data_IF_466900435178
#
_entry.id   IF_466900435178
#
_cell.length_a   1.000
_cell.length_b   1.000
_cell.length_c   1.000
_cell.angle_alpha   90.00
_cell.angle_beta   90.00
_cell.angle_gamma   90.00
#
_symmetry.space_group_name_H-M   'P 1'
#
loop_
_entity.id
_entity.type
_entity.pdbx_description
1 polymer ?
#
# COMPACT_ATOMS: atom_id res chain seq x y z
N UNK A 1 -13.88 -16.87 0.87
CA UNK A 1 -14.51 -17.57 2.34
C UNK A 1 -13.57 -18.39 3.31
N UNK A 2 -13.36 -17.98 4.46
CA UNK A 2 -12.62 -18.52 5.27
C UNK A 2 -12.86 -20.02 5.29
N UNK A 3 -12.04 -21.11 5.99
CA UNK A 3 -12.23 -22.30 6.59
C UNK A 3 -13.53 -22.60 7.06
N UNK A 4 -14.32 -21.51 7.69
CA UNK A 4 -15.83 -22.13 8.34
C UNK A 4 -17.16 -21.20 7.59
N UNK A 5 -16.82 -20.67 6.48
CA UNK A 5 -18.07 -19.84 5.73
C UNK A 5 -18.31 -18.88 6.24
N UNK A 6 -17.19 -18.08 6.87
CA UNK A 6 -16.93 -15.99 7.07
C UNK A 6 -16.17 -15.73 5.97
N UNK A 7 -16.75 -14.50 5.75
CA UNK A 7 -15.86 -13.87 4.95
C UNK A 7 -15.10 -12.71 5.48
N UNK A 8 -13.86 -12.81 5.34
CA UNK A 8 -13.08 -12.06 5.91
C UNK A 8 -13.38 -10.82 6.39
N UNK A 9 -14.47 -10.14 5.63
CA UNK A 9 -14.84 -8.47 6.41
C UNK A 9 -15.74 -8.81 7.52
N UNK A 10 -15.91 -9.86 7.73
CA UNK A 10 -16.71 -10.17 8.87
C UNK A 10 -16.03 -10.04 10.01
N UNK A 11 -15.01 -10.90 9.72
CA UNK A 11 -13.68 -11.16 10.68
C UNK A 11 -13.09 -9.70 10.80
N UNK A 12 -12.70 -9.31 9.82
CA UNK A 12 -12.16 -7.83 9.76
C UNK A 12 -12.94 -6.98 11.06
N UNK A 13 -14.50 -6.58 10.35
CA UNK A 13 -15.60 -6.20 11.53
C UNK A 13 -15.94 -6.58 13.36
N UNK A 14 -15.62 -8.09 13.20
CA UNK A 14 -15.44 -7.95 14.74
C UNK A 14 -14.56 -7.81 15.27
N UNK A 15 -12.78 -7.54 14.81
CA UNK A 15 -11.74 -6.96 15.25
C UNK A 15 -11.76 -5.75 15.34
N UNK A 16 -12.58 -4.74 14.76
CA UNK A 16 -13.02 -3.35 14.92
C UNK A 16 -14.05 -3.28 16.69
N UNK A 17 -14.88 -4.08 16.55
CA UNK A 17 -15.93 -4.16 17.63
C UNK A 17 -15.13 -4.67 19.00
N UNK A 18 -13.68 -5.57 18.64
CA UNK A 18 -13.26 -5.96 20.05
C UNK A 18 -11.76 -4.66 19.82
N UNK A 19 -11.72 -3.87 18.90
CA UNK A 19 -11.53 -2.99 19.49
C UNK A 19 -9.85 -2.40 18.84
N UNK A 20 -9.63 -2.86 17.59
CA UNK A 20 -9.42 -2.57 16.41
C UNK A 20 -8.64 -1.32 16.10
N UNK A 21 -7.80 -0.08 15.65
CA UNK A 21 -7.25 0.93 15.63
C UNK A 21 -7.66 0.99 14.48
N UNK A 22 -7.30 0.00 13.26
CA UNK A 22 -6.84 0.17 11.38
C UNK A 22 -7.52 -0.78 11.11
N UNK A 23 -8.46 -0.35 9.86
CA UNK A 23 -8.26 -1.45 8.95
C UNK A 23 -7.76 -1.73 7.71
N UNK A 24 -7.11 -2.85 7.68
CA UNK A 24 -6.20 -3.63 6.30
C UNK A 24 -6.67 -4.40 5.21
N UNK A 25 -6.13 -4.22 4.33
CA UNK A 25 -6.35 -5.17 3.31
C UNK A 25 -5.23 -5.50 2.09
N UNK A 26 -5.05 -6.34 1.49
CA UNK A 26 -4.06 -6.65 0.25
C UNK A 26 -5.13 -6.99 -1.03
N UNK A 27 -5.09 -6.09 -1.79
CA UNK A 27 -6.38 -5.95 -3.10
C UNK A 27 -5.76 -6.45 -4.48
N UNK A 28 -4.18 -6.11 -4.21
CA UNK A 28 -3.79 -6.83 -5.37
C UNK A 28 -3.24 -8.34 -5.20
N UNK A 29 -3.68 -9.28 -4.24
CA UNK A 29 -3.45 -10.98 -3.77
C UNK A 29 -5.14 -11.80 -3.53
N UNK A 30 -6.05 -10.14 -3.72
CA UNK A 30 -7.04 -11.40 -4.85
C UNK A 30 -7.30 -12.22 -6.02
N UNK A 31 -8.21 -13.06 -5.74
CA UNK A 31 -8.24 -13.89 -6.88
C UNK A 31 -8.35 -13.07 -8.10
N UNK A 32 -9.05 -11.50 -8.43
CA UNK A 32 -8.93 -10.89 -9.84
C UNK A 32 -9.02 -9.89 -8.67
N UNK A 33 -9.11 -8.74 -10.14
CA UNK A 33 -9.79 -7.54 -9.74
C UNK A 33 -10.77 -6.87 -9.60
N UNK A 34 -11.93 -7.67 -9.74
CA UNK A 34 -13.01 -7.02 -8.84
C UNK A 34 -13.61 -7.91 -7.66
N UNK A 35 -12.62 -8.86 -7.20
CA UNK A 35 -12.44 -8.76 -6.08
C UNK A 35 -11.87 -8.09 -4.53
N UNK A 36 -10.54 -7.42 -5.20
CA UNK A 36 -9.66 -6.77 -4.58
C UNK A 36 -10.23 -4.98 -4.87
N UNK A 37 -11.58 -4.59 -5.67
CA UNK A 37 -12.35 -3.80 -6.00
C UNK A 37 -12.93 -3.72 -4.91
N UNK A 38 -13.60 -4.44 -4.49
CA UNK A 38 -14.71 -5.02 -3.54
C UNK A 38 -14.13 -5.07 -2.34
N UNK A 39 -12.86 -5.73 -2.20
CA UNK A 39 -12.45 -5.52 -0.73
C UNK A 39 -11.84 -3.97 -0.61
N UNK A 40 -10.94 -2.70 -1.36
CA UNK A 40 -11.09 -1.06 -1.15
C UNK A 40 -12.25 -0.85 -0.50
N UNK A 41 -13.13 -1.32 -1.29
CA UNK A 41 -14.77 -0.54 -0.80
C UNK A 41 -15.20 -1.09 0.33
N UNK A 42 -14.76 -2.59 0.96
CA UNK A 42 -15.21 -2.86 2.27
C UNK A 42 -14.24 -2.13 3.28
N UNK A 43 -12.71 -1.76 2.88
CA UNK A 43 -11.95 -1.67 3.92
C UNK A 43 -12.28 0.09 3.69
N UNK A 44 -12.98 0.97 3.22
CA UNK A 44 -13.16 2.16 3.55
C UNK A 44 -14.44 2.28 4.01
N UNK A 45 -15.72 1.64 3.85
CA UNK A 45 -16.76 1.61 4.62
C UNK A 45 -16.82 0.93 5.95
N UNK A 46 -16.19 0.15 6.50
CA UNK A 46 -15.25 -0.43 7.68
C UNK A 46 -14.78 0.79 8.07
N UNK A 47 -13.66 1.44 8.03
CA UNK A 47 -13.16 2.34 8.47
C UNK A 47 -13.71 3.74 8.74
N UNK A 48 -14.83 3.89 7.60
CA UNK A 48 -15.71 4.77 7.81
C UNK A 48 -17.06 4.99 8.87
N UNK A 49 -17.45 3.83 8.81
CA UNK A 49 -18.02 3.31 10.09
C UNK A 49 -17.63 3.47 11.67
N UNK A 50 -16.71 2.84 11.95
CA UNK A 50 -16.49 2.61 12.73
C UNK A 50 -14.75 4.14 13.33
N UNK A 51 -15.22 4.89 12.51
CA UNK A 51 -14.06 6.10 12.64
C UNK A 51 -12.39 5.73 12.79
N UNK A 52 -12.60 4.55 11.73
CA UNK A 52 -10.61 3.70 12.14
C UNK A 52 -10.01 4.64 11.03
N UNK A 53 -8.28 4.27 11.11
CA UNK A 53 -7.50 4.16 10.05
C UNK A 53 -7.37 3.52 8.94
N UNK A 54 -7.12 3.79 8.22
CA UNK A 54 -6.69 2.88 7.26
C UNK A 54 -4.82 2.48 6.54
N UNK A 55 -4.48 1.19 6.83
CA UNK A 55 -3.56 0.84 6.19
C UNK A 55 -3.55 -0.16 5.07
N UNK A 56 -3.53 -0.10 4.08
CA UNK A 56 -3.85 -0.98 2.75
C UNK A 56 -2.16 -1.53 2.24
N UNK A 57 -1.76 -2.68 2.31
CA UNK A 57 -0.70 -3.32 1.57
C UNK A 57 -1.32 -3.55 0.12
N UNK A 58 -1.07 -2.11 -0.56
CA UNK A 58 -1.64 -1.18 -1.84
C UNK A 58 -0.63 -1.56 -2.47
N UNK A 59 -0.95 -2.34 -4.17
CA UNK A 59 0.04 -2.64 -5.53
C UNK A 59 1.08 -2.80 -5.03
N UNK A 60 1.46 -3.79 -4.19
CA UNK A 60 3.42 -4.14 -3.69
C UNK A 60 3.39 -5.31 -4.86
N UNK A 61 3.72 -5.01 -6.16
CA UNK A 61 3.63 -6.02 -6.94
C UNK A 61 4.33 -5.18 -8.01
N UNK A 62 5.43 -6.08 -9.07
CA UNK A 62 5.48 -5.43 -9.94
C UNK A 62 5.16 -4.80 -11.46
N UNK A 63 3.26 -5.24 -11.37
CA UNK A 63 2.56 -4.89 -12.12
C UNK A 63 2.16 -3.66 -12.66
N UNK A 64 2.52 -2.82 -13.20
CA UNK A 64 2.29 -1.47 -13.33
C UNK A 64 0.44 -0.82 -14.03
N UNK A 65 0.13 -2.18 -13.73
CA UNK A 65 -1.46 -2.48 -13.93
C UNK A 65 -2.09 -2.64 -12.44
N UNK A 66 -1.94 -2.67 -12.07
CA UNK A 66 -2.00 -2.98 -10.09
C UNK A 66 -2.50 -1.23 -9.89
N UNK A 67 -3.57 -1.00 -9.91
CA UNK A 67 -3.97 0.36 -9.63
C UNK A 67 -5.40 0.60 -8.74
N UNK A 68 -4.98 -0.43 -7.39
CA UNK A 68 -5.80 -0.55 -6.62
C UNK A 68 -5.80 1.27 -5.72
N UNK A 69 -4.49 1.45 -5.54
CA UNK A 69 -4.20 2.83 -4.83
C UNK A 69 -4.99 4.11 -5.62
N UNK A 70 -5.36 4.18 -7.22
CA UNK A 70 -6.64 4.88 -7.85
C UNK A 70 -7.52 4.72 -7.06
N UNK A 71 -8.25 3.63 -7.22
CA UNK A 71 -9.61 3.25 -5.87
C UNK A 71 -9.65 3.36 -4.78
N UNK A 72 -8.53 3.55 -3.78
CA UNK A 72 -8.84 3.68 -3.14
C UNK A 72 -8.88 5.04 -2.08
N UNK A 73 -7.67 5.57 -3.18
CA UNK A 73 -7.80 7.08 -3.11
C UNK A 73 -9.19 8.32 -3.63
N UNK A 74 -9.66 7.27 -4.36
CA UNK A 74 -11.11 8.05 -4.85
C UNK A 74 -12.10 7.84 -3.97
N UNK A 75 -12.28 6.52 -2.89
CA UNK A 75 -12.71 6.09 -2.24
C UNK A 75 -12.72 7.11 -0.64
N UNK A 76 -11.52 7.51 -0.41
CA UNK A 76 -11.13 7.91 0.38
C UNK A 76 -11.26 9.41 0.52
N UNK A 77 -11.62 9.99 -0.73
CA UNK A 77 -11.43 11.40 -1.07
C UNK A 77 -12.90 11.39 -0.60
N UNK A 78 -13.78 11.04 -1.55
CA UNK A 78 -15.45 10.72 -1.77
C UNK A 78 -15.65 10.29 0.59
N UNK A 79 -15.26 9.52 0.60
CA UNK A 79 -15.53 9.48 2.46
C UNK A 79 -15.02 10.64 3.21
N UNK A 80 -14.02 11.40 2.60
CA UNK A 80 -13.79 12.81 3.45
C UNK A 80 -12.75 12.39 4.51
N UNK A 81 -11.75 10.18 4.84
CA UNK A 81 -11.19 9.72 5.51
C UNK A 81 -9.81 10.14 5.03
N UNK A 82 -9.02 10.25 4.18
CA UNK A 82 -7.68 10.69 3.10
C UNK A 82 -6.77 10.67 4.15
N UNK A 83 -6.97 11.48 5.31
CA UNK A 83 -5.80 11.89 6.12
C UNK A 83 -5.57 10.70 6.63
N UNK A 84 -6.68 10.33 7.24
CA UNK A 84 -6.98 8.50 7.83
C UNK A 84 -6.26 7.30 7.20
N UNK A 85 -5.93 7.68 5.89
CA UNK A 85 -5.47 6.36 4.88
C UNK A 85 -4.31 6.80 4.59
N UNK A 86 -3.47 5.18 4.62
CA UNK A 86 -1.95 4.84 4.54
C UNK A 86 -2.10 3.85 3.29
N UNK A 87 -1.74 4.36 2.25
CA UNK A 87 -1.25 3.29 0.94
C UNK A 87 0.32 2.68 1.84
N UNK A 88 0.51 1.46 1.59
CA UNK A 88 1.45 0.92 1.99
C UNK A 88 2.09 0.67 0.97
N UNK A 89 3.69 0.30 0.63
CA UNK A 89 4.55 -0.38 -0.51
C UNK A 89 4.03 0.57 -2.05
N UNK A 90 3.08 0.22 -2.32
CA UNK A 90 2.91 0.78 -3.92
C UNK A 90 4.05 0.77 -4.81
N UNK A 91 4.37 -0.24 -4.67
CA UNK A 91 5.33 -1.16 -5.67
C UNK A 91 5.58 -0.82 -7.19
N UNK A 92 4.10 -1.05 -7.41
CA UNK A 92 3.59 -0.75 -8.69
C UNK A 92 3.96 0.60 -9.40
N UNK A 93 4.52 1.67 -8.74
CA UNK A 93 4.38 2.90 -9.59
C UNK A 93 5.60 3.07 -9.68
N UNK A 94 6.47 2.23 -9.17
CA UNK A 94 8.22 2.46 -9.60
C UNK A 94 7.99 1.57 -10.68
N UNK A 95 7.19 1.00 -11.40
CA UNK A 95 6.82 0.83 -12.99
C UNK A 95 5.96 1.02 -14.11
N UNK A 96 5.21 1.85 -13.75
CA UNK A 96 4.21 2.94 -13.59
C UNK A 96 4.79 3.78 -14.92
N UNK A 97 3.91 4.49 -15.95
CA UNK A 97 4.25 5.39 -17.02
C UNK A 97 3.95 6.50 -16.09
N UNK A 98 5.42 7.59 -16.65
CA UNK A 98 5.42 9.14 -15.64
C UNK A 98 3.22 9.27 -16.35
N UNK A 99 2.61 9.67 -17.23
CA UNK A 99 1.51 10.52 -17.89
C UNK A 99 0.30 9.93 -16.97
N UNK A 100 0.43 8.59 -16.14
CA UNK A 100 -0.23 7.40 -15.65
C UNK A 100 0.15 8.41 -13.88
N UNK A 101 0.71 8.45 -13.29
CA UNK A 101 2.02 8.87 -12.43
C UNK A 101 1.29 10.65 -11.83
N UNK A 102 1.62 11.32 -13.19
CA UNK A 102 1.02 12.42 -12.88
C UNK A 102 -0.27 13.28 -12.81
N UNK A 103 -1.06 12.40 -13.25
CA UNK A 103 -2.28 12.46 -13.24
C UNK A 103 -3.25 11.55 -11.78
N UNK A 104 -2.44 10.27 -11.59
CA UNK A 104 -2.68 9.86 -10.24
C UNK A 104 -2.19 10.91 -8.90
N UNK A 105 -1.66 11.65 -8.53
CA UNK A 105 -0.60 12.60 -8.10
C UNK A 105 -1.44 13.62 -7.76
N UNK A 106 -2.62 14.50 -8.29
CA UNK A 106 -3.45 15.16 -8.22
C UNK A 106 -4.50 14.67 -7.51
N UNK A 107 -5.00 13.73 -7.96
CA UNK A 107 -6.09 12.63 -6.64
C UNK A 107 -5.23 12.55 -5.18
N UNK A 108 -4.21 11.85 -5.34
CA UNK A 108 -3.11 11.62 -3.90
C UNK A 108 -3.66 12.85 -3.58
N UNK A 109 -3.03 13.80 -3.27
CA UNK A 109 -3.03 15.16 -3.28
C UNK A 109 -4.07 16.11 -2.74
N UNK A 110 -5.22 15.49 -3.42
CA UNK A 110 -6.48 15.59 -3.28
C UNK A 110 -7.45 15.39 -2.00
N UNK A 111 -7.28 14.00 -1.94
CA UNK A 111 -7.17 13.24 -1.03
C UNK A 111 -6.28 12.83 0.27
N UNK A 112 -5.40 13.47 -0.09
CA UNK A 112 -4.53 13.69 1.27
C UNK A 112 -3.89 12.21 1.89
N UNK A 113 -3.61 11.16 0.97
CA UNK A 113 -3.46 9.97 0.56
C UNK A 113 -1.55 9.83 1.60
N UNK A 114 -1.52 9.34 2.68
CA UNK A 114 -0.40 9.17 3.69
C UNK A 114 0.44 7.64 2.63
N UNK A 115 1.95 7.50 2.26
CA UNK A 115 2.90 6.63 2.13
C UNK A 115 3.26 6.16 3.02
N UNK A 116 3.24 4.94 3.58
CA UNK A 116 4.28 3.83 3.80
C UNK A 116 5.22 2.98 3.40
N UNK A 117 6.36 3.34 2.83
CA UNK A 117 7.51 2.78 1.74
C UNK A 117 8.81 2.00 2.68
N UNK A 118 8.66 0.72 2.48
CA UNK A 118 9.14 -0.52 2.77
C UNK A 118 10.38 -0.82 2.12
N UNK A 119 11.59 -0.27 1.64
CA UNK A 119 12.15 -0.05 0.98
C UNK A 119 13.25 -1.51 0.68
N UNK A 120 13.59 -1.55 1.88
CA UNK A 120 14.67 -3.13 1.90
C UNK A 120 13.65 -4.29 2.08
N UNK A 121 12.52 -4.69 1.98
CA UNK A 121 11.62 -5.55 1.88
C UNK A 121 11.46 -5.47 0.44
N UNK A 122 10.50 -4.50 0.07
CA UNK A 122 10.45 -4.26 -1.33
C UNK A 122 11.71 -4.58 -2.68
N UNK A 123 12.89 -4.39 -2.15
CA UNK A 123 13.85 -4.32 -3.01
C UNK A 123 13.75 -6.12 -3.07
N UNK A 124 13.68 -6.85 -1.63
CA UNK A 124 14.33 -8.39 -1.80
C UNK A 124 12.71 -8.65 -2.66
N UNK A 125 11.47 -8.64 -2.50
CA UNK A 125 10.55 -9.11 -2.69
C UNK A 125 10.52 -8.93 -4.34
N UNK A 126 10.54 -7.46 -4.98
CA UNK A 126 10.31 -7.63 -5.85
C UNK A 126 11.36 -8.09 -7.61
N UNK A 127 10.79 -7.50 -8.29
CA UNK A 127 12.04 -7.92 -9.25
C UNK A 127 12.44 -9.35 -9.46
N UNK A 128 11.72 -10.12 -8.91
CA UNK A 128 12.07 -11.99 -9.09
C UNK A 128 11.58 -12.44 -10.22
N UNK A 129 10.69 -12.17 -11.22
CA UNK A 129 10.43 -12.32 -12.67
C UNK A 129 11.32 -11.85 -13.39
N UNK A 130 11.72 -10.26 -13.54
CA UNK A 130 13.02 -9.78 -13.96
C UNK A 130 14.01 -10.91 -14.60
N UNK A 131 14.33 -10.80 -15.36
CA UNK A 131 15.77 -11.22 -16.17
C UNK A 131 16.86 -10.41 -15.94
N UNK A 132 17.01 -9.46 -16.85
CA UNK A 132 18.11 -8.27 -16.68
C UNK A 132 17.59 -7.26 -17.60
N UNK A 133 17.83 -5.85 -17.03
CA UNK A 133 18.20 -5.52 -15.79
C UNK A 133 16.83 -5.56 -14.77
N UNK A 134 17.13 -5.85 -13.65
CA UNK A 134 16.07 -5.73 -12.75
C UNK A 134 15.66 -3.96 -11.87
N UNK A 135 14.43 -4.09 -12.03
CA UNK A 135 13.78 -3.40 -11.86
C UNK A 135 13.88 -3.09 -10.20
N UNK A 136 13.83 -1.72 -9.52
CA UNK A 136 14.43 -1.56 -7.98
C UNK A 136 13.16 -1.83 -7.07
N UNK A 137 12.21 -2.07 -7.41
CA UNK A 137 10.39 -2.64 -6.89
C UNK A 137 10.14 -1.58 -5.54
N UNK A 138 10.57 -0.71 -5.53
CA UNK A 138 10.02 0.72 -4.60
C UNK A 138 8.94 1.80 -5.55
N UNK A 139 8.24 1.76 -4.44
CA UNK A 139 7.30 3.29 -4.82
C UNK A 139 8.44 4.72 -5.00
N UNK A 140 7.64 5.29 -5.97
CA UNK A 140 8.23 6.96 -6.48
C UNK A 140 8.35 8.26 -5.31
N UNK A 141 9.28 7.62 -4.15
CA UNK A 141 9.36 8.52 -2.83
C UNK A 141 9.73 10.11 -3.36
N UNK A 142 10.53 10.11 -4.06
CA UNK A 142 11.13 11.30 -4.05
C UNK A 142 10.27 12.15 -5.19
N UNK A 143 9.68 11.78 -6.30
CA UNK A 143 8.50 12.25 -6.93
C UNK A 143 7.10 12.35 -6.43
N UNK A 144 7.05 11.93 -4.73
CA UNK A 144 5.59 12.02 -4.42
C UNK A 144 6.00 12.64 -3.19
N UNK A 145 7.14 13.15 -2.59
CA UNK A 145 7.73 14.31 -1.87
C UNK A 145 8.00 15.43 -2.50
N UNK A 146 8.75 16.08 -3.58
CA UNK A 146 8.70 16.39 -3.96
C UNK A 146 7.28 17.18 -4.73
N UNK A 147 5.91 16.40 -4.79
CA UNK A 147 4.56 17.04 -5.09
C UNK A 147 4.00 17.10 -3.87
N UNK A 148 4.74 17.35 -2.79
CA UNK A 148 4.18 17.17 -1.62
C UNK A 148 2.89 16.18 -1.03
N UNK A 149 2.92 14.78 -1.51
CA UNK A 149 2.60 14.00 -0.67
C UNK A 149 3.46 13.31 0.78
N UNK A 150 2.35 13.15 1.52
CA UNK A 150 3.21 12.52 2.89
C UNK A 150 3.65 11.12 2.76
N UNK A 151 4.92 11.21 2.80
CA UNK A 151 5.78 9.70 2.65
C UNK A 151 6.76 9.42 3.78
N UNK A 152 6.17 8.36 4.22
CA UNK A 152 7.03 7.98 5.61
C UNK A 152 7.65 6.50 5.12
N UNK A 153 8.76 6.23 6.02
CA UNK A 153 9.61 4.84 5.70
C UNK A 153 9.43 3.64 7.01
N UNK A 154 9.02 2.77 6.34
CA UNK A 154 9.24 1.54 7.34
C UNK A 154 10.54 0.21 7.15
N UNK A 155 10.24 -0.73 7.92
CA UNK A 155 11.36 -1.81 8.40
C UNK A 155 10.22 -2.72 7.70
N UNK A 156 9.08 -2.61 7.69
CA UNK A 156 8.04 -3.98 7.64
C UNK A 156 8.86 -5.44 7.78
N UNK A 157 9.13 -6.19 7.79
CA UNK A 157 9.44 -7.48 7.96
C UNK A 157 11.08 -7.32 8.71
N UNK A 158 11.24 -8.38 9.35
CA UNK A 158 12.46 -8.56 10.50
C UNK A 158 12.40 -10.04 10.80
N UNK A 159 13.57 -10.98 10.10
CA UNK A 159 13.65 -12.15 9.92
C UNK A 159 12.69 -12.91 10.79
N UNK A 160 11.90 -12.61 9.47
CA UNK A 160 10.86 -13.60 9.23
C UNK A 160 10.50 -14.24 7.10
N UNK A 161 9.70 -14.74 6.92
CA UNK A 161 10.13 -15.24 5.46
C UNK A 161 10.04 -14.49 4.69
N UNK A 162 9.27 -13.38 4.63
CA UNK A 162 9.45 -12.17 3.55
C UNK A 162 10.68 -11.51 3.45
N UNK A 163 10.97 -11.06 4.74
CA UNK A 163 12.44 -10.46 4.65
C UNK A 163 13.55 -10.73 5.83
N UNK A 164 14.46 -12.25 5.93
CA UNK A 164 15.13 -13.14 6.68
C UNK A 164 16.33 -12.08 7.46
N UNK A 165 16.56 -10.57 6.48
CA UNK A 165 17.75 -9.92 7.08
C UNK A 165 17.36 -8.57 8.03
N UNK A 166 16.07 -8.42 7.62
CA UNK A 166 15.36 -7.38 8.48
C UNK A 166 16.06 -7.39 9.72
N UNK A 167 16.64 -5.61 10.10
CA UNK A 167 16.93 -6.04 11.56
C UNK A 167 16.16 -4.60 12.56
N UNK A 168 15.38 -3.74 11.96
CA UNK A 168 15.05 -2.76 12.33
C UNK A 168 15.51 -1.18 12.44
N UNK A 169 16.73 -1.52 11.41
CA UNK A 169 18.01 -0.32 11.79
C UNK A 169 17.09 0.69 10.64
N UNK A 170 16.32 1.55 11.34
CA UNK A 170 15.58 2.68 10.52
C UNK A 170 16.67 3.86 9.38
N UNK A 171 17.78 3.80 10.47
CA UNK A 171 19.02 4.63 9.41
C UNK A 171 19.73 3.66 8.29
N UNK A 172 19.82 2.58 8.61
CA UNK A 172 20.02 1.50 7.21
C UNK A 172 18.42 1.87 6.18
N UNK A 173 17.27 2.09 6.61
CA UNK A 173 16.37 2.18 6.08
C UNK A 173 16.12 3.43 4.77
N UNK A 174 16.65 4.69 5.48
CA UNK A 174 16.40 5.83 5.28
C UNK A 174 17.87 5.84 3.98
N UNK A 175 19.56 5.13 4.47
CA UNK A 175 20.61 5.19 3.33
C UNK A 175 19.90 4.15 1.97
N UNK A 176 19.08 3.69 2.33
CA UNK A 176 18.70 2.89 1.09
C UNK A 176 17.73 3.20 -0.12
N UNK A 177 16.81 4.21 0.36
CA UNK A 177 16.14 5.09 -0.11
C UNK A 177 16.93 6.16 -0.55
N UNK A 178 17.86 6.80 -0.30
CA UNK A 178 18.69 7.64 -0.67
C UNK A 178 19.55 7.22 -1.77
N UNK A 179 19.77 6.26 -1.82
CA UNK A 179 20.35 5.14 -3.31
C UNK A 179 19.64 4.95 -4.33
N UNK A 180 18.13 4.32 -3.94
CA UNK A 180 17.25 3.98 -4.78
C UNK A 180 16.04 5.02 -5.71
N UNK A 181 16.22 6.46 -4.50
CA UNK A 181 14.47 7.28 -5.25
C UNK A 181 15.09 8.53 -5.82
#
# INVERSE_FOLDING_TARGET
EGPHGESGADLVEEGLKMGADCVGGIPHFEQCREFGERSMHTVVELASKYDKLIDVHCDETDDPNSRYLELLSALAYRAGIGSKTTASHTCSLGSADNAYFFHLTKLLKAAHINFACAPTENLYLQGRQDTFPKRRGITRVKELTEAGVNVSLGQDSMQDPWYPVGNGNMMLILDYVLHLA
#
